data_IF_348850236229
#
_entry.id   IF_348850236229
#
_cell.length_a   1.000
_cell.length_b   1.000
_cell.length_c   1.000
_cell.angle_alpha   90.00
_cell.angle_beta   90.00
_cell.angle_gamma   90.00
#
_symmetry.space_group_name_H-M   'P 1'
#
loop_
_entity.id
_entity.type
_entity.pdbx_description
1 polymer ?
#
# COMPACT_ATOMS: atom_id res chain seq x y z
N UNK A 1 -4.88 25.82 13.72
CA UNK A 1 -6.35 25.36 13.59
C UNK A 1 -6.68 24.48 12.16
N UNK A 2 -6.85 23.42 12.58
CA UNK A 2 -6.96 22.47 11.25
C UNK A 2 -7.62 22.48 10.69
N UNK A 3 -7.51 23.46 9.58
CA UNK A 3 -8.76 23.16 8.03
C UNK A 3 -8.75 21.92 7.59
N UNK A 4 -9.79 21.44 7.43
CA UNK A 4 -11.03 20.29 7.39
C UNK A 4 -10.69 20.70 5.69
N UNK A 5 -9.46 20.30 4.93
CA UNK A 5 -9.62 20.68 3.71
C UNK A 5 -10.36 19.44 2.95
N UNK A 6 -11.91 19.73 3.07
CA UNK A 6 -12.86 18.78 1.82
C UNK A 6 -12.63 18.42 0.81
N UNK A 7 -11.80 19.75 -0.29
CA UNK A 7 -11.70 19.01 -1.11
C UNK A 7 -10.25 18.35 -1.58
N UNK A 8 -9.65 18.21 -0.70
CA UNK A 8 -8.29 17.44 -0.86
C UNK A 8 -9.04 15.97 -0.22
N UNK A 9 -9.93 15.49 0.71
CA UNK A 9 -10.73 14.95 1.30
C UNK A 9 -11.29 14.26 -0.32
N UNK A 10 -12.03 14.62 -1.02
CA UNK A 10 -13.13 14.52 -1.79
C UNK A 10 -12.39 14.22 -3.08
N UNK A 11 -10.81 15.36 -3.40
CA UNK A 11 -9.83 14.81 -4.31
C UNK A 11 -9.34 13.20 -4.18
N UNK A 12 -9.31 13.04 -2.86
CA UNK A 12 -8.55 11.75 -2.81
C UNK A 12 -9.69 10.32 -3.12
N UNK A 13 -11.01 10.46 -2.78
CA UNK A 13 -11.85 9.58 -2.89
C UNK A 13 -12.18 9.66 -4.27
N UNK A 14 -12.07 10.61 -5.19
CA UNK A 14 -12.65 10.96 -6.40
C UNK A 14 -11.42 10.27 -7.36
N UNK A 15 -10.04 9.96 -6.51
CA UNK A 15 -8.82 9.24 -7.56
C UNK A 15 -8.61 8.07 -6.75
N UNK A 16 -9.59 7.23 -6.31
CA UNK A 16 -9.76 5.88 -5.83
C UNK A 16 -10.27 5.34 -6.56
N UNK A 17 -11.74 5.67 -7.19
CA UNK A 17 -12.55 5.19 -8.67
C UNK A 17 -11.81 4.77 -9.78
N UNK A 18 -11.06 5.64 -10.16
CA UNK A 18 -10.37 5.26 -11.55
C UNK A 18 -9.13 4.20 -10.85
N UNK A 19 -8.50 4.57 -9.87
CA UNK A 19 -7.39 4.05 -9.41
C UNK A 19 -7.67 2.06 -9.18
N UNK A 20 -9.04 1.85 -8.60
CA UNK A 20 -9.72 0.99 -8.56
C UNK A 20 -10.17 -0.14 -10.03
N UNK A 21 -11.12 0.73 -10.66
CA UNK A 21 -10.98 -0.05 -11.78
C UNK A 21 -9.97 -0.17 -12.84
N UNK A 22 -8.16 0.45 -12.37
CA UNK A 22 -7.37 0.08 -13.42
C UNK A 22 -6.75 -1.06 -12.65
N UNK A 23 -6.67 -1.14 -11.02
CA UNK A 23 -6.19 -2.14 -10.55
C UNK A 23 -7.11 -3.65 -10.95
N UNK A 24 -8.31 -3.63 -10.53
CA UNK A 24 -9.29 -4.32 -11.77
C UNK A 24 -8.80 -4.96 -12.59
N UNK A 25 -9.08 -3.86 -13.47
CA UNK A 25 -8.69 -4.58 -14.74
C UNK A 25 -7.16 -5.04 -15.53
N UNK A 26 -6.21 -4.95 -14.87
CA UNK A 26 -5.12 -5.40 -14.16
C UNK A 26 -5.01 -6.79 -13.89
N UNK A 27 -5.87 -7.10 -13.20
CA UNK A 27 -5.77 -8.33 -12.32
C UNK A 27 -7.12 -8.98 -12.72
N UNK A 28 -7.90 -8.28 -13.71
CA UNK A 28 -8.98 -9.66 -14.41
C UNK A 28 -7.89 -10.24 -15.86
N UNK A 29 -6.54 -9.55 -16.07
CA UNK A 29 -6.23 -9.73 -17.31
C UNK A 29 -4.87 -10.65 -16.80
N UNK A 30 -4.68 -10.43 -15.56
CA UNK A 30 -3.63 -11.78 -14.60
C UNK A 30 -4.37 -12.90 -14.67
N UNK A 31 -5.99 -12.44 -13.95
CA UNK A 31 -6.63 -13.56 -13.79
C UNK A 31 -7.25 -14.84 -14.94
N UNK A 32 -6.85 -14.05 -15.75
CA UNK A 32 -6.88 -14.94 -17.66
C UNK A 32 -5.35 -15.42 -17.97
N UNK A 33 -4.70 -15.41 -17.58
CA UNK A 33 -3.65 -15.43 -18.02
C UNK A 33 -2.77 -16.37 -17.27
N UNK A 34 -3.28 -16.58 -15.88
CA UNK A 34 -2.53 -17.60 -14.47
C UNK A 34 -3.59 -18.05 -13.90
N UNK A 35 -3.87 -19.44 -14.87
CA UNK A 35 -4.78 -20.45 -13.87
C UNK A 35 -4.43 -21.04 -12.76
N UNK A 36 -6.23 -21.57 -12.12
CA UNK A 36 -5.51 -21.96 -10.95
C UNK A 36 -4.68 -22.59 -10.49
N UNK A 37 -4.35 -22.25 -9.41
CA UNK A 37 -2.68 -23.24 -8.90
C UNK A 37 -3.33 -24.31 -8.25
N UNK A 38 -3.54 -25.70 -8.82
CA UNK A 38 -4.16 -26.80 -8.57
C UNK A 38 -2.71 -27.76 -8.09
N UNK A 39 -1.53 -27.44 -8.53
CA UNK A 39 -0.23 -27.72 -8.50
C UNK A 39 0.49 -27.44 -7.43
N UNK A 40 1.15 -28.23 -6.53
CA UNK A 40 1.94 -27.89 -5.53
C UNK A 40 3.38 -26.73 -5.90
N UNK A 41 3.95 -27.14 -7.37
CA UNK A 41 4.97 -26.21 -7.78
C UNK A 41 4.41 -24.79 -8.29
N UNK A 42 3.34 -24.58 -8.39
CA UNK A 42 2.31 -23.79 -9.02
C UNK A 42 2.06 -22.99 -7.53
N UNK A 43 1.61 -23.76 -6.81
CA UNK A 43 1.55 -22.51 -5.52
C UNK A 43 2.81 -22.01 -5.48
N UNK A 44 3.98 -22.64 -5.18
CA UNK A 44 4.83 -21.96 -5.00
C UNK A 44 5.42 -20.72 -5.49
N UNK A 45 4.94 -21.35 -7.17
CA UNK A 45 5.95 -19.76 -7.64
C UNK A 45 4.61 -19.00 -7.55
N UNK A 46 3.52 -18.83 -7.26
CA UNK A 46 2.55 -18.11 -6.93
C UNK A 46 3.04 -17.04 -5.45
N UNK A 47 3.35 -17.90 -4.33
CA UNK A 47 3.77 -17.39 -3.65
C UNK A 47 4.92 -16.58 -3.46
N UNK A 48 6.06 -17.19 -4.54
CA UNK A 48 7.00 -16.38 -4.80
C UNK A 48 6.73 -14.78 -5.61
N UNK A 49 6.01 -15.05 -6.25
CA UNK A 49 5.03 -14.06 -7.23
C UNK A 49 4.73 -12.76 -6.54
N UNK A 50 3.85 -13.74 -5.44
CA UNK A 50 3.11 -12.36 -3.99
C UNK A 50 3.93 -11.92 -3.31
N UNK A 51 5.58 -12.37 -2.74
CA UNK A 51 6.41 -11.80 -2.05
C UNK A 51 7.06 -10.88 -2.86
N UNK A 52 7.39 -11.06 -4.30
CA UNK A 52 8.20 -10.10 -5.22
C UNK A 52 7.13 -9.18 -5.86
N UNK A 53 6.10 -9.31 -6.00
CA UNK A 53 4.69 -7.89 -6.00
C UNK A 53 4.79 -7.21 -4.50
N UNK A 54 4.66 -8.48 -3.39
CA UNK A 54 4.74 -6.69 -2.27
C UNK A 54 6.34 -6.29 -2.45
N UNK A 55 6.98 -6.58 -2.49
CA UNK A 55 8.26 -5.62 -2.35
C UNK A 55 9.16 -5.11 -3.59
N UNK A 56 7.84 -5.10 -4.73
CA UNK A 56 7.78 -4.34 -5.72
C UNK A 56 6.87 -2.97 -5.11
N UNK A 57 5.57 -3.17 -4.97
CA UNK A 57 4.91 -1.97 -4.09
C UNK A 57 5.60 -1.40 -3.23
N UNK A 58 6.70 -2.14 -2.31
CA UNK A 58 7.07 -1.24 -0.91
C UNK A 58 7.78 -0.37 -2.17
N UNK A 59 8.91 -1.22 -2.48
CA UNK A 59 10.07 0.45 -3.73
C UNK A 59 8.99 1.32 -4.29
N UNK A 60 7.80 0.74 -4.69
CA UNK A 60 7.45 1.82 -5.59
C UNK A 60 6.66 3.06 -4.84
N UNK A 61 6.26 2.95 -3.50
CA UNK A 61 6.06 3.64 -2.41
C UNK A 61 7.14 4.54 -2.22
N UNK A 62 7.73 3.75 -1.62
CA UNK A 62 9.36 4.48 -1.38
C UNK A 62 9.55 6.04 -2.48
N UNK A 63 9.70 5.41 -3.63
CA UNK A 63 9.79 6.55 -4.91
C UNK A 63 8.68 7.59 -5.16
N UNK A 64 7.64 7.24 -4.83
CA UNK A 64 6.51 8.17 -5.20
C UNK A 64 6.35 9.17 -3.99
N UNK A 65 6.91 8.58 -2.52
CA UNK A 65 6.87 9.57 -1.60
C UNK A 65 8.34 10.59 -1.69
N UNK A 66 9.28 10.11 -2.16
CA UNK A 66 10.44 10.78 -2.45
C UNK A 66 9.89 12.00 -3.89
N UNK A 67 8.89 11.05 -4.67
CA UNK A 67 9.15 12.53 -6.16
C UNK A 67 7.87 13.37 -5.86
N UNK A 68 7.18 13.00 -4.63
CA UNK A 68 5.80 13.68 -4.38
C UNK A 68 5.36 14.75 -5.51
N UNK A 69 4.59 13.91 -6.75
CA UNK A 69 4.25 14.39 -7.84
C UNK A 69 2.96 13.95 -7.48
N UNK A 70 2.62 13.16 -7.66
CA UNK A 70 0.88 13.03 -7.11
C UNK A 70 0.86 11.79 -6.31
N UNK A 71 0.43 11.95 -5.31
CA UNK A 71 0.13 10.88 -4.17
C UNK A 71 -0.77 10.21 -4.46
N UNK A 72 -1.11 8.83 -4.17
CA UNK A 72 -2.24 8.40 -3.91
C UNK A 72 -2.26 8.37 -2.16
N UNK A 73 -4.08 8.67 -2.29
CA UNK A 73 -4.20 9.14 -0.95
C UNK A 73 -3.72 8.20 0.56
N UNK A 74 -3.79 6.86 -0.10
CA UNK A 74 -3.09 6.13 1.22
C UNK A 74 -1.84 5.97 1.33
N UNK A 75 -0.87 6.85 -0.02
CA UNK A 75 0.51 6.91 0.51
C UNK A 75 0.78 8.12 0.88
N UNK A 76 -0.22 9.49 0.63
CA UNK A 76 0.07 10.80 1.28
C UNK A 76 -0.21 10.20 3.03
N UNK A 77 -1.31 9.76 3.21
CA UNK A 77 -1.40 9.28 4.64
C UNK A 77 -0.09 8.38 5.57
N UNK A 78 0.20 7.51 4.74
CA UNK A 78 1.30 6.83 4.92
C UNK A 78 2.66 7.96 5.15
N UNK A 79 2.84 8.65 4.28
CA UNK A 79 3.94 9.26 3.89
C UNK A 79 3.48 10.99 5.64
N UNK A 80 2.81 11.29 5.80
CA UNK A 80 2.37 11.98 6.52
C UNK A 80 2.09 11.55 8.40
N UNK A 81 1.58 10.13 8.60
CA UNK A 81 1.94 9.47 9.80
C UNK A 81 3.77 9.37 9.59
N UNK A 82 4.13 9.05 8.31
CA UNK A 82 5.70 8.54 9.51
C UNK A 82 6.71 9.87 9.41
N UNK A 83 6.35 11.00 9.06
CA UNK A 83 7.36 12.37 9.41
C UNK A 83 6.71 12.82 10.33
N UNK A 84 5.52 12.80 10.51
CA UNK A 84 4.68 13.68 11.40
C UNK A 84 4.56 12.85 13.08
N UNK A 85 4.19 11.44 13.21
CA UNK A 85 3.59 11.09 13.82
C UNK A 85 4.91 10.05 14.24
N UNK A 86 5.65 9.15 13.84
CA UNK A 86 6.76 7.80 13.72
C UNK A 86 8.19 8.56 13.10
N UNK A 87 8.27 10.19 13.71
CA UNK A 87 9.80 10.47 13.22
C UNK A 87 10.83 10.03 12.48
N UNK A 88 9.88 9.52 10.77
CA UNK A 88 10.75 9.21 10.04
C UNK A 88 10.88 7.15 9.63
N UNK A 89 10.35 6.67 10.79
CA UNK A 89 10.34 5.17 10.70
C UNK A 89 9.18 4.32 10.00
N UNK A 90 9.84 4.15 8.70
CA UNK A 90 8.49 3.33 7.81
C UNK A 90 7.83 2.32 8.04
N UNK A 91 8.53 1.00 8.77
CA UNK A 91 7.58 0.40 9.67
C UNK A 91 6.53 0.46 10.18
N UNK A 92 6.79 1.20 11.39
CA UNK A 92 5.79 1.76 12.53
C UNK A 92 4.44 2.39 11.77
N UNK A 93 4.92 3.52 10.74
CA UNK A 93 3.88 4.17 9.81
C UNK A 93 3.16 3.08 9.13
N UNK A 94 3.94 2.43 8.56
CA UNK A 94 2.91 1.14 7.30
C UNK A 94 1.78 0.74 8.28
N UNK A 95 2.26 -0.02 9.54
CA UNK A 95 1.50 -0.63 10.33
C UNK A 95 0.03 0.41 10.91
N UNK A 96 0.34 1.87 10.95
CA UNK A 96 -0.27 2.36 11.91
C UNK A 96 -1.39 3.06 10.49
N UNK A 97 -0.86 2.98 9.42
CA UNK A 97 -1.92 3.75 7.64
C UNK A 97 -2.61 1.76 7.89
N UNK A 98 -2.05 0.63 7.91
CA UNK A 98 -2.94 0.09 7.68
C UNK A 98 -3.93 -0.12 8.93
N UNK A 99 -4.16 0.16 9.91
CA UNK A 99 -5.10 0.05 11.38
C UNK A 99 -6.89 0.49 10.30
N UNK A 100 -6.64 2.00 9.57
CA UNK A 100 -7.94 2.14 9.06
C UNK A 100 -8.53 1.10 7.76
N UNK A 101 -7.77 0.10 7.38
CA UNK A 101 -8.41 -0.74 6.52
C UNK A 101 -8.14 -1.64 6.97
N UNK A 102 -7.72 -2.48 7.89
CA UNK A 102 -7.67 -3.47 8.79
C UNK A 102 -8.94 -3.57 10.05
N UNK A 103 -9.52 -2.01 10.00
CA UNK A 103 -10.83 -2.31 11.10
C UNK A 103 -11.63 -2.71 10.21
N UNK A 104 -11.52 -2.04 8.45
CA UNK A 104 -12.96 -1.71 7.69
C UNK A 104 -12.97 -3.58 7.31
N UNK A 105 -11.42 -4.19 7.13
CA UNK A 105 -12.02 -5.86 6.68
C UNK A 105 -12.43 -6.51 7.81
N UNK A 106 -12.45 -6.06 8.98
CA UNK A 106 -12.82 -6.92 10.33
C UNK A 106 -14.09 -6.62 10.48
N UNK A 107 -14.38 -5.45 10.09
CA UNK A 107 -16.16 -5.12 9.77
C UNK A 107 -17.08 -6.07 8.55
N UNK A 108 -16.50 -5.81 7.27
CA UNK A 108 -17.02 -6.56 6.66
C UNK A 108 -16.81 -8.24 6.55
N UNK A 109 -15.80 -8.80 7.35
CA UNK A 109 -15.51 -10.32 7.31
C UNK A 109 -16.62 -10.44 8.51
N UNK A 110 -17.18 -9.64 9.87
CA UNK A 110 -18.36 -9.63 10.52
C UNK A 110 -19.41 -9.93 9.81
N UNK A 111 -19.42 -8.62 8.58
CA UNK A 111 -20.86 -8.83 7.90
C UNK A 111 -21.03 -10.30 7.19
N UNK A 112 -20.10 -10.22 6.84
CA UNK A 112 -20.13 -11.68 5.51
C UNK A 112 -19.88 -13.17 6.37
N UNK A 113 -19.69 -12.89 7.24
CA UNK A 113 -19.93 -14.24 8.07
C UNK A 113 -18.59 -15.04 8.28
N UNK A 114 -17.26 -14.45 7.72
CA UNK A 114 -15.83 -15.02 7.43
C UNK A 114 -15.22 -14.07 6.57
N UNK A 115 -13.51 -14.51 6.72
CA UNK A 115 -12.60 -14.07 6.53
C UNK A 115 -12.60 -14.28 4.88
N UNK A 116 -12.84 -13.68 3.94
CA UNK A 116 -12.61 -14.05 2.56
C UNK A 116 -11.55 -13.09 2.19
N UNK A 117 -10.85 -13.93 1.54
CA UNK A 117 -9.59 -13.23 0.83
C UNK A 117 -8.33 -12.68 1.39
N UNK A 118 -8.65 -12.90 2.48
CA UNK A 118 -6.98 -12.85 3.05
C UNK A 118 -5.63 -14.02 2.64
N UNK A 119 -5.19 -13.83 1.71
CA UNK A 119 -3.78 -14.46 1.68
C UNK A 119 -2.86 -14.76 2.20
N UNK A 120 -1.42 -15.36 1.62
CA UNK A 120 -0.42 -15.50 2.24
C UNK A 120 0.09 -14.03 2.02
N UNK A 121 0.50 -13.32 0.78
CA UNK A 121 0.18 -12.09 0.31
C UNK A 121 -0.12 -10.80 1.49
N UNK A 122 -1.04 -11.20 1.73
CA UNK A 122 -2.01 -9.84 2.53
C UNK A 122 -1.09 -9.79 3.98
N UNK A 123 -1.10 -11.19 4.79
CA UNK A 123 -0.28 -11.36 5.64
C UNK A 123 1.25 -11.03 5.80
N UNK A 124 1.83 -11.11 4.59
CA UNK A 124 3.35 -10.82 4.36
C UNK A 124 3.35 -9.18 4.25
N UNK A 125 2.49 -8.79 3.46
CA UNK A 125 2.42 -6.91 3.07
C UNK A 125 2.14 -6.22 4.04
N UNK A 126 1.46 -6.75 5.31
CA UNK A 126 1.30 -6.61 6.36
C UNK A 126 2.85 -6.26 7.54
N UNK A 127 3.21 -7.58 7.49
CA UNK A 127 4.63 -7.61 8.45
C UNK A 127 5.61 -7.11 7.95
N UNK A 128 5.76 -7.19 6.40
CA UNK A 128 7.41 -7.08 5.86
C UNK A 128 6.87 -5.88 4.75
N UNK A 129 6.04 -5.27 4.30
CA UNK A 129 6.12 -3.63 3.26
C UNK A 129 6.78 -2.72 3.60
N UNK A 130 6.50 -2.56 4.87
CA UNK A 130 6.90 -1.10 5.84
C UNK A 130 8.46 -1.32 5.66
N UNK A 131 9.17 -2.85 6.03
CA UNK A 131 9.83 -2.72 6.04
C UNK A 131 11.70 -2.66 4.77
N UNK A 132 10.26 -3.49 3.95
CA UNK A 132 10.99 -2.93 2.34
C UNK A 132 10.64 -2.30 2.05
N UNK A 133 9.45 -1.16 2.40
CA UNK A 133 10.03 0.22 2.11
C UNK A 133 10.70 0.91 3.12
N UNK A 134 11.31 0.89 4.48
CA UNK A 134 12.07 1.77 4.35
C UNK A 134 13.46 0.64 4.03
N UNK A 135 13.59 0.00 3.66
CA UNK A 135 14.78 -0.99 2.94
C UNK A 135 15.36 0.04 1.50
N UNK A 136 14.18 -0.02 0.75
CA UNK A 136 14.28 0.67 -0.89
C UNK A 136 14.24 2.21 -0.59
N UNK A 137 14.28 2.76 0.65
CA UNK A 137 14.58 4.43 1.01
C UNK A 137 15.91 4.58 0.64
N UNK A 138 16.69 3.22 1.51
CA UNK A 138 17.96 3.49 1.67
C UNK A 138 18.81 3.16 0.64
N UNK A 139 18.37 2.01 -0.29
CA UNK A 139 19.45 1.37 -1.25
C UNK A 139 18.89 1.58 -2.87
N UNK A 140 17.67 2.11 -2.97
CA UNK A 140 17.08 2.25 -4.35
C UNK A 140 16.97 3.96 -4.33
N UNK A 141 17.50 4.15 -5.37
CA UNK A 141 17.59 5.45 -5.44
C UNK A 141 18.19 6.61 -4.21
N UNK A 142 19.02 6.23 -3.84
CA UNK A 142 19.82 6.93 -2.42
C UNK A 142 19.84 8.94 -2.89
N UNK A 143 20.07 9.18 -3.61
CA UNK A 143 20.22 10.58 -3.93
C UNK A 143 18.85 11.49 -4.49
N UNK A 144 17.50 10.42 -4.32
CA UNK A 144 16.54 10.89 -4.23
C UNK A 144 16.08 11.50 -2.39
N UNK A 145 15.98 12.99 -2.54
CA UNK A 145 15.49 13.48 -1.05
C UNK A 145 14.11 13.31 -1.52
N UNK A 146 13.62 13.45 -0.24
CA UNK A 146 12.05 13.46 0.04
C UNK A 146 11.69 14.81 -0.59
N UNK A 147 11.16 15.50 -1.71
CA UNK A 147 10.99 16.34 -1.86
C UNK A 147 8.99 16.81 -1.86
N UNK A 148 9.19 18.37 -1.11
CA UNK A 148 7.76 19.25 -0.35
C UNK A 148 7.12 18.12 0.84
N UNK A 149 8.03 17.89 1.52
CA UNK A 149 7.03 17.83 2.89
C UNK A 149 5.97 18.90 3.31
N UNK A 150 4.79 19.08 2.29
CA UNK A 150 4.04 20.03 2.87
C UNK A 150 3.31 19.34 4.20
N UNK A 151 4.12 19.51 5.23
CA UNK A 151 3.85 19.49 6.20
C UNK A 151 2.90 20.98 7.12
N UNK A 152 1.98 21.01 6.22
CA UNK A 152 1.17 22.17 6.90
C UNK A 152 1.56 22.87 7.80
N UNK A 153 1.84 23.72 8.11
CA UNK A 153 2.22 24.68 8.97
C UNK A 153 0.73 25.55 9.39
#
# INVERSE_FOLDING_TARGET
MHKWDWRRIGGNFIFMLPFSIFIQWFSDIFNRIMPDATTLPMIILYVFINFLGVAFIGTAISIYQRVNLVLHPADDLFQIIRFRYCHGNATIAMWLSYIPPTIMAIIAAFMQGGIYNFGLGTLFALAFQGAITGWADRYIFPKLKHQALDIGN
#
